data_IF_942359750470
#
_entry.id   IF_942359750470
#
_cell.length_a   1.000
_cell.length_b   1.000
_cell.length_c   1.000
_cell.angle_alpha   90.00
_cell.angle_beta   90.00
_cell.angle_gamma   90.00
#
_symmetry.space_group_name_H-M   'P 1'
#
loop_
_entity.id
_entity.type
_entity.pdbx_description
1 polymer ?
#
# COMPACT_ATOMS: atom_id res chain seq x y z
N UNK A 1 10.34 7.01 1.49
CA UNK A 1 9.47 6.02 2.18
C UNK A 1 9.72 4.75 1.79
N UNK A 2 9.69 3.86 3.05
CA UNK A 2 9.82 2.23 3.17
C UNK A 2 8.65 1.80 3.55
N UNK A 3 8.54 0.84 2.29
CA UNK A 3 7.40 -0.14 1.76
C UNK A 3 7.44 -1.70 2.02
N UNK A 4 6.68 -2.44 2.86
CA UNK A 4 6.79 -3.44 3.07
C UNK A 4 4.92 -4.12 2.50
N UNK A 5 4.72 -4.52 1.43
CA UNK A 5 3.50 -4.96 1.26
C UNK A 5 2.78 -6.37 1.62
N UNK A 6 2.31 -6.99 2.76
CA UNK A 6 1.68 -8.68 2.42
C UNK A 6 0.57 -8.22 2.27
N UNK A 7 0.21 -8.65 1.17
CA UNK A 7 -1.35 -9.27 0.73
C UNK A 7 -1.39 -10.54 1.74
N UNK A 8 -2.50 -10.62 2.58
CA UNK A 8 -2.02 -12.48 2.78
C UNK A 8 -2.77 -13.37 1.57
N UNK A 9 -1.89 -14.35 1.53
CA UNK A 9 -1.70 -14.75 0.22
C UNK A 9 -1.24 -14.78 -1.06
N UNK A 10 -0.81 -13.67 -1.30
CA UNK A 10 0.52 -13.31 -1.72
C UNK A 10 1.86 -12.37 -1.82
N UNK A 11 3.03 -12.54 -1.84
CA UNK A 11 4.19 -12.85 -1.83
C UNK A 11 4.26 -11.25 -2.70
N UNK A 12 3.44 -9.98 -2.30
CA UNK A 12 3.43 -8.86 -3.15
C UNK A 12 4.90 -8.23 -3.23
N UNK A 13 5.98 -8.41 -2.69
CA UNK A 13 7.49 -8.25 -2.37
C UNK A 13 8.29 -9.09 -3.79
N UNK A 14 7.71 -10.21 -3.71
CA UNK A 14 8.71 -10.91 -4.79
C UNK A 14 8.07 -10.70 -5.87
N UNK A 15 6.76 -10.26 -6.07
CA UNK A 15 6.53 -10.01 -7.37
C UNK A 15 6.96 -8.80 -8.09
N UNK A 16 7.46 -7.99 -6.96
CA UNK A 16 7.87 -6.54 -7.57
C UNK A 16 9.24 -6.99 -7.26
N UNK A 17 9.79 -8.30 -7.37
CA UNK A 17 11.37 -8.43 -7.12
C UNK A 17 12.28 -7.72 -6.24
N UNK A 18 11.26 -7.10 -5.10
CA UNK A 18 12.05 -6.65 -3.66
C UNK A 18 12.51 -7.31 -2.89
N UNK A 19 13.27 -8.02 -3.35
CA UNK A 19 14.15 -9.49 -2.51
C UNK A 19 15.50 -9.20 -2.58
N UNK A 20 16.02 -9.75 -1.02
CA UNK A 20 17.45 -9.29 -0.92
C UNK A 20 18.22 -10.30 -2.10
N UNK A 21 19.52 -9.60 -2.10
CA UNK A 21 20.13 -10.22 -3.71
C UNK A 21 19.56 -10.04 -4.76
N UNK A 22 18.31 -9.67 -5.12
CA UNK A 22 17.84 -9.56 -6.43
C UNK A 22 17.37 -7.89 -6.68
N UNK A 23 16.90 -7.54 -5.04
CA UNK A 23 16.36 -5.96 -5.65
C UNK A 23 17.33 -4.99 -6.57
N UNK A 24 18.44 -5.21 -6.71
CA UNK A 24 19.63 -4.18 -7.36
C UNK A 24 18.75 -4.06 -8.98
N UNK A 25 18.62 -5.21 -9.07
CA UNK A 25 17.36 -4.94 -10.92
C UNK A 25 16.44 -3.90 -10.82
N UNK A 26 16.28 -3.56 -9.27
CA UNK A 26 14.74 -2.87 -9.45
C UNK A 26 15.55 -1.08 -9.41
N UNK A 27 14.99 0.03 -10.50
CA UNK A 27 15.59 1.09 -10.40
C UNK A 27 15.03 2.04 -9.20
N UNK A 28 15.92 2.96 -8.38
CA UNK A 28 15.02 3.57 -7.20
C UNK A 28 14.63 2.83 -6.07
N UNK A 29 15.14 1.65 -5.86
CA UNK A 29 14.84 1.01 -4.22
C UNK A 29 16.36 0.66 -3.80
N UNK A 30 16.42 1.41 -2.44
CA UNK A 30 17.38 0.21 -1.65
C UNK A 30 16.50 -0.54 -0.65
N UNK A 31 17.72 -1.40 -0.17
CA UNK A 31 17.74 -2.14 0.88
C UNK A 31 18.06 -1.54 2.27
N UNK A 32 17.16 -1.24 3.36
CA UNK A 32 17.27 -0.75 5.05
C UNK A 32 17.10 -2.10 5.62
N UNK A 33 18.05 -2.21 6.96
CA UNK A 33 17.49 -2.45 7.84
C UNK A 33 15.95 -2.85 8.46
N UNK A 34 15.42 -3.50 8.53
CA UNK A 34 13.91 -3.61 9.15
C UNK A 34 14.19 -3.53 10.80
N UNK A 35 12.77 -3.32 11.05
CA UNK A 35 12.77 -3.14 13.05
C UNK A 35 13.07 -4.34 13.28
N UNK A 36 13.89 -4.38 14.19
CA UNK A 36 14.65 -5.41 15.21
C UNK A 36 15.27 -6.47 14.34
N UNK A 37 16.20 -6.03 12.73
CA UNK A 37 16.49 -6.94 11.83
C UNK A 37 16.26 -8.00 11.73
N UNK A 38 14.58 -7.82 11.64
CA UNK A 38 14.07 -9.08 11.50
C UNK A 38 13.53 -9.53 10.43
N UNK A 39 13.14 -8.64 9.47
CA UNK A 39 12.93 -8.72 8.06
C UNK A 39 13.54 -8.06 6.98
N UNK A 40 13.82 -8.03 5.52
CA UNK A 40 14.53 -6.86 5.07
C UNK A 40 13.40 -5.68 4.48
N UNK A 41 13.95 -4.69 4.51
CA UNK A 41 13.25 -3.73 4.14
C UNK A 41 13.61 -2.55 3.33
N UNK A 42 12.52 -2.05 2.34
CA UNK A 42 13.16 -1.72 0.73
C UNK A 42 12.66 0.28 1.05
N UNK A 43 13.41 0.76 0.90
CA UNK A 43 13.48 2.39 0.63
C UNK A 43 13.02 2.56 -0.61
N UNK A 44 12.11 2.89 -1.00
CA UNK A 44 11.70 3.78 -2.42
C UNK A 44 12.32 5.02 -2.43
N UNK A 45 13.05 5.61 -3.55
CA UNK A 45 13.00 6.86 -3.73
C UNK A 45 12.57 7.82 -4.63
N UNK A 46 12.97 8.70 -4.83
CA UNK A 46 11.80 9.59 -5.51
C UNK A 46 11.93 9.42 -7.04
N UNK A 47 11.01 9.43 -7.77
CA UNK A 47 10.62 8.85 -9.29
C UNK A 47 10.27 7.18 -9.14
N UNK A 48 11.12 6.45 -7.89
CA UNK A 48 10.38 4.71 -8.65
C UNK A 48 9.16 4.51 -8.89
N UNK A 49 9.06 3.77 -9.83
CA UNK A 49 7.96 3.21 -10.41
C UNK A 49 8.42 1.35 -10.48
N UNK A 50 7.21 1.37 -9.26
CA UNK A 50 6.89 -0.13 -9.14
C UNK A 50 5.74 -0.49 -9.54
N UNK A 51 5.88 -1.23 -11.05
CA UNK A 51 5.07 -1.43 -11.34
C UNK A 51 4.87 -2.70 -12.33
N UNK A 52 3.28 -3.70 -12.31
CA UNK A 52 3.34 -4.93 -12.62
C UNK A 52 2.25 -5.35 -12.82
N UNK A 53 2.13 -6.17 -14.48
CA UNK A 53 0.79 -6.50 -15.21
C UNK A 53 -0.11 -6.46 -13.94
N UNK A 54 -1.18 -6.25 -13.80
CA UNK A 54 -2.28 -7.17 -12.79
C UNK A 54 -2.25 -8.98 -12.87
N UNK A 55 -2.97 -9.10 -14.47
CA UNK A 55 -2.75 -10.01 -14.90
C UNK A 55 -1.76 -11.23 -14.15
N UNK A 56 -0.31 -11.03 -14.06
CA UNK A 56 1.05 -11.98 -13.91
C UNK A 56 0.61 -12.29 -11.94
N UNK A 57 -0.34 -11.61 -10.98
CA UNK A 57 -0.41 -11.42 -9.67
C UNK A 57 -1.77 -11.46 -9.34
N UNK A 58 -2.55 -10.93 -10.04
CA UNK A 58 -4.07 -11.52 -9.66
C UNK A 58 -4.72 -12.29 -11.51
N UNK A 59 -4.17 -13.41 -12.20
CA UNK A 59 -5.02 -13.78 -13.36
C UNK A 59 -6.34 -13.79 -13.91
N UNK A 60 -7.11 -13.52 -12.56
CA UNK A 60 -8.55 -13.48 -12.45
C UNK A 60 -9.42 -12.29 -12.21
N UNK A 61 -8.47 -11.19 -11.66
CA UNK A 61 -8.70 -9.82 -11.07
C UNK A 61 -8.64 -10.51 -9.79
N UNK A 62 -9.16 -9.00 -8.75
CA UNK A 62 -9.42 -8.95 -7.46
C UNK A 62 -10.78 -9.96 -7.10
N UNK A 63 -10.40 -10.55 -5.55
CA UNK A 63 -11.83 -11.29 -5.53
C UNK A 63 -12.81 -10.09 -4.84
N UNK A 64 -13.84 -10.65 -4.95
CA UNK A 64 -14.98 -9.55 -4.27
C UNK A 64 -14.80 -9.35 -2.45
N UNK A 65 -14.24 -10.14 -1.93
CA UNK A 65 -13.74 -10.26 -0.57
C UNK A 65 -11.98 -10.22 -0.19
N UNK A 66 -11.72 -9.43 -0.02
CA UNK A 66 -9.79 -9.55 0.22
C UNK A 66 -9.56 -8.64 1.58
N UNK A 67 -8.30 -8.90 1.77
CA UNK A 67 -7.54 -8.05 2.79
C UNK A 67 -6.39 -7.44 2.15
N UNK A 68 -5.92 -6.21 2.25
CA UNK A 68 -4.70 -5.42 1.88
C UNK A 68 -4.13 -5.45 3.28
N UNK A 69 -3.22 -5.68 3.56
CA UNK A 69 -2.50 -5.65 4.37
C UNK A 69 -0.75 -4.79 4.01
N UNK A 70 -0.80 -3.39 4.73
CA UNK A 70 0.88 -2.81 4.28
C UNK A 70 1.55 -2.74 5.51
N UNK A 71 3.00 -2.48 5.84
CA UNK A 71 3.95 -2.37 7.08
C UNK A 71 4.82 -1.16 6.10
N UNK A 72 4.86 -0.25 6.60
CA UNK A 72 5.34 0.84 6.19
C UNK A 72 5.95 1.87 7.14
N UNK A 73 6.64 2.90 6.51
CA UNK A 73 7.42 3.86 7.67
C UNK A 73 7.53 4.89 6.17
N UNK A 74 6.71 6.04 6.58
CA UNK A 74 7.43 7.29 6.03
C UNK A 74 8.37 7.91 6.67
N UNK A 75 9.39 8.48 5.83
CA UNK A 75 10.56 8.97 6.05
C UNK A 75 10.48 10.47 5.79
N UNK A 76 11.41 11.21 6.41
CA UNK A 76 10.91 13.03 6.89
C UNK A 76 11.37 13.81 5.28
N UNK A 77 11.85 13.23 4.06
CA UNK A 77 11.58 13.54 2.96
C UNK A 77 10.47 13.34 2.20
N UNK A 78 9.63 12.50 2.36
CA UNK A 78 8.00 12.32 1.77
C UNK A 78 7.26 13.04 1.17
N UNK A 79 7.38 13.13 0.41
CA UNK A 79 6.24 14.36 0.22
C UNK A 79 4.97 14.76 0.82
N UNK A 80 4.14 15.87 0.74
CA UNK A 80 3.21 16.25 1.91
C UNK A 80 1.87 16.21 0.41
N UNK A 81 2.40 15.91 -0.73
CA UNK A 81 1.12 15.69 -1.69
C UNK A 81 0.42 14.44 -1.52
N UNK A 82 -0.62 13.93 -1.36
CA UNK A 82 -1.51 12.77 -1.86
C UNK A 82 -0.59 11.47 -2.92
N UNK A 83 -0.21 10.83 -2.20
CA UNK A 83 0.52 9.88 -3.50
C UNK A 83 -0.70 8.20 -2.81
N UNK A 84 -0.59 7.84 -3.95
CA UNK A 84 -0.79 6.06 -3.74
C UNK A 84 0.47 4.98 -3.11
N UNK A 85 -0.42 4.87 -2.14
CA UNK A 85 0.58 3.51 -0.89
C UNK A 85 0.46 2.27 -2.00
N UNK A 86 -0.50 2.19 -2.82
CA UNK A 86 -0.85 0.59 -3.42
C UNK A 86 -2.35 0.98 -4.80
N UNK A 87 -2.19 0.50 -5.85
CA UNK A 87 -3.06 1.02 -6.41
C UNK A 87 -3.18 -0.03 -7.55
N UNK A 88 -4.45 -0.33 -8.11
CA UNK A 88 -4.43 -1.19 -9.61
C UNK A 88 -5.12 0.22 -10.45
N UNK A 89 -4.24 -0.32 -11.87
CA UNK A 89 -4.85 0.64 -12.72
C UNK A 89 -5.46 -0.36 -14.03
N UNK A 90 -6.64 0.61 -14.91
CA UNK A 90 -7.11 0.14 -16.00
C UNK A 90 -5.83 0.17 -17.20
N UNK A 91 -6.34 -0.22 -17.76
CA UNK A 91 -5.13 0.00 -19.40
C UNK A 91 -4.86 1.00 -19.66
N UNK A 92 -5.86 2.44 -19.33
CA UNK A 92 -5.90 2.93 -19.90
C UNK A 92 -4.77 4.34 -18.76
N UNK A 93 -4.60 3.48 -17.75
CA UNK A 93 -3.96 4.04 -16.77
C UNK A 93 -5.14 4.74 -15.50
N UNK A 94 -6.45 4.30 -15.95
CA UNK A 94 -7.21 4.53 -14.69
C UNK A 94 -7.08 4.66 -13.26
N UNK A 95 -7.54 4.93 -12.23
CA UNK A 95 -7.16 4.00 -10.90
C UNK A 95 -8.89 3.70 -10.58
N UNK A 96 -8.18 1.91 -10.85
CA UNK A 96 -9.64 1.43 -10.52
C UNK A 96 -9.92 0.96 -9.02
N UNK A 97 -8.71 0.80 -8.15
CA UNK A 97 -8.80 0.29 -6.87
C UNK A 97 -7.16 0.58 -6.00
N UNK A 98 -7.57 1.43 -5.33
CA UNK A 98 -6.16 2.10 -4.45
C UNK A 98 -6.22 2.22 -3.13
N UNK A 99 -4.84 2.51 -2.33
CA UNK A 99 -5.13 2.71 -1.23
C UNK A 99 -4.12 4.40 -1.24
N UNK A 100 -4.74 5.70 -0.74
CA UNK A 100 -3.36 6.66 -0.50
C UNK A 100 -3.65 7.03 0.85
N UNK A 101 -2.09 7.55 0.65
CA UNK A 101 -1.52 8.48 1.72
C UNK A 101 -1.99 9.87 2.09
N UNK A 102 -2.23 11.07 2.33
CA UNK A 102 -2.46 12.39 2.08
C UNK A 102 -1.25 12.74 3.57
N UNK A 103 0.00 13.11 3.20
CA UNK A 103 1.09 13.52 4.45
C UNK A 103 0.23 14.83 4.80
N UNK A 104 0.19 15.90 3.99
CA UNK A 104 -0.51 17.08 4.48
C UNK A 104 -1.71 17.05 5.23
N UNK A 105 -2.47 16.69 4.63
CA UNK A 105 -3.99 16.49 5.49
C UNK A 105 -4.20 15.27 6.78
N UNK A 106 -3.02 14.24 6.72
CA UNK A 106 -2.67 13.49 7.73
C UNK A 106 -4.03 12.14 7.33
N UNK A 107 -4.56 12.26 6.03
CA UNK A 107 -5.64 10.88 5.59
C UNK A 107 -5.23 9.87 5.37
N UNK A 108 -5.54 8.79 5.41
CA UNK A 108 -5.58 7.60 4.72
C UNK A 108 -6.70 7.55 4.20
N UNK A 109 -6.75 7.19 2.69
CA UNK A 109 -8.22 6.94 1.63
C UNK A 109 -7.66 5.82 1.35
N UNK A 110 -9.50 4.77 1.26
CA UNK A 110 -9.43 3.60 0.55
C UNK A 110 -10.08 4.04 -1.00
N UNK A 111 -10.45 3.78 -1.93
CA UNK A 111 -11.08 3.52 -2.85
C UNK A 111 -10.77 2.64 -3.54
N UNK A 112 -12.58 2.28 -4.28
CA UNK A 112 -12.35 0.93 -5.68
C UNK A 112 -13.77 1.42 -6.42
N UNK A 113 -14.12 1.15 -7.44
CA UNK A 113 -15.55 0.97 -7.96
C UNK A 113 -16.04 -0.08 -7.63
N UNK A 114 -16.97 -0.31 -7.63
CA UNK A 114 -18.28 -0.91 -7.65
C UNK A 114 -18.74 -2.13 -8.83
N UNK A 115 -19.69 -3.07 -8.39
CA UNK A 115 -19.66 -3.86 -9.65
C UNK A 115 -20.22 -3.06 -11.00
N UNK A 116 -20.81 -1.88 -10.64
CA UNK A 116 -21.78 -0.77 -11.48
C UNK A 116 -20.87 0.51 -12.06
N UNK A 117 -19.23 0.37 -11.86
CA UNK A 117 -18.94 0.99 -12.12
C UNK A 117 -18.26 2.45 -11.18
N UNK A 118 -19.12 2.51 -9.93
CA UNK A 118 -19.43 3.78 -9.58
C UNK A 118 -18.29 3.81 -8.52
N UNK A 119 -17.64 5.03 -8.56
CA UNK A 119 -16.30 5.46 -7.46
C UNK A 119 -17.45 5.12 -6.04
N UNK A 120 -16.62 4.53 -5.20
CA UNK A 120 -16.90 4.41 -3.78
C UNK A 120 -15.21 4.47 -3.05
N UNK A 121 -15.61 5.45 -1.94
CA UNK A 121 -14.36 6.17 -1.34
C UNK A 121 -14.85 6.26 0.58
N UNK A 122 -13.53 5.79 0.82
CA UNK A 122 -13.80 6.07 2.35
C UNK A 122 -12.19 6.45 3.33
N UNK A 123 -11.95 7.79 3.73
CA UNK A 123 -11.47 8.29 4.37
C UNK A 123 -11.41 8.15 5.88
N UNK A 124 -10.22 7.81 6.22
CA UNK A 124 -10.17 7.69 7.61
C UNK A 124 -9.17 8.82 8.01
N UNK A 125 -9.59 8.91 9.09
CA UNK A 125 -9.12 10.43 9.67
C UNK A 125 -9.12 10.48 11.22
N UNK A 126 -7.89 11.06 12.11
CA UNK A 126 -9.00 11.51 13.84
C UNK A 126 -7.06 11.17 14.35
N UNK A 127 -6.84 10.42 15.73
CA UNK A 127 -5.22 10.48 16.40
C UNK A 127 -5.09 9.29 16.02
N UNK A 128 -5.66 8.10 15.89
CA UNK A 128 -4.74 6.91 15.46
C UNK A 128 -4.51 6.99 14.00
N UNK A 129 -5.25 7.45 12.83
CA UNK A 129 -4.55 7.76 11.43
C UNK A 129 -3.26 8.69 11.39
N UNK A 130 -3.70 9.67 12.47
CA UNK A 130 -2.49 10.69 12.63
C UNK A 130 -0.89 9.98 13.12
N UNK A 131 -0.71 9.01 13.66
CA UNK A 131 0.40 8.35 14.36
C UNK A 131 1.01 7.33 12.64
N UNK A 132 0.26 7.59 11.52
CA UNK A 132 0.92 6.93 10.17
C UNK A 132 2.00 7.76 9.95
N UNK A 133 2.13 9.06 10.25
CA UNK A 133 2.82 10.44 9.45
C UNK A 133 3.76 10.67 10.29
N UNK A 134 4.07 10.17 11.42
CA UNK A 134 5.19 10.13 12.11
C UNK A 134 7.07 9.59 12.64
N UNK A 135 7.06 8.85 11.21
CA UNK A 135 8.14 8.16 10.88
C UNK A 135 8.35 6.90 11.70
N UNK A 136 7.10 6.41 12.59
CA UNK A 136 7.21 5.26 12.87
C UNK A 136 6.89 3.97 11.58
N UNK A 137 7.47 2.45 11.81
CA UNK A 137 6.86 1.65 11.27
C UNK A 137 5.31 1.59 11.98
N UNK A 138 4.41 1.27 10.83
CA UNK A 138 2.88 1.20 10.98
C UNK A 138 2.17 -0.42 9.92
N UNK A 139 1.52 -1.20 10.61
CA UNK A 139 0.59 -1.82 10.10
C UNK A 139 -0.54 -1.68 9.83
N UNK A 140 -0.82 -1.50 8.69
CA UNK A 140 -2.07 -1.16 7.94
C UNK A 140 -2.47 -2.54 7.49
N UNK A 141 -4.28 -2.72 8.06
CA UNK A 141 -4.77 -3.63 7.53
C UNK A 141 -6.35 -3.00 6.73
N UNK A 142 -6.40 -3.32 5.61
CA UNK A 142 -8.15 -2.51 5.02
C UNK A 142 -8.64 -4.39 4.06
N UNK A 143 -9.89 -3.98 5.03
CA UNK A 143 -10.88 -5.08 4.32
C UNK A 143 -11.70 -4.74 3.94
N UNK A 144 -11.98 -4.86 2.37
CA UNK A 144 -13.23 -5.15 1.38
C UNK A 144 -13.83 -6.53 1.65
N UNK A 145 -15.32 -6.47 2.37
CA UNK A 145 -16.39 -7.44 1.73
C UNK A 145 -17.44 -6.63 1.10
N UNK A 146 -17.99 -7.64 0.02
CA UNK A 146 -18.89 -7.68 -0.67
C UNK A 146 -20.54 -7.48 0.04
N UNK A 147 -20.60 -7.84 1.11
CA UNK A 147 -21.59 -7.51 1.74
C UNK A 147 -21.75 -5.91 1.79
N UNK A 148 -20.58 -5.71 2.63
CA UNK A 148 -20.51 -4.06 3.13
C UNK A 148 -20.28 -3.45 1.80
N UNK A 149 -20.91 -2.21 1.72
CA UNK A 149 -20.77 -1.11 0.49
C UNK A 149 -19.17 -0.17 0.62
N UNK A 150 -18.52 -0.32 2.44
CA UNK A 150 -17.60 0.44 2.66
C UNK A 150 -16.71 -0.24 3.09
N UNK A 151 -15.38 -0.14 2.80
CA UNK A 151 -14.14 -0.83 3.45
C UNK A 151 -14.14 -1.09 4.91
N UNK A 152 -14.01 -1.27 5.86
CA UNK A 152 -13.88 -1.27 6.65
C UNK A 152 -11.86 -1.72 7.32
N UNK A 153 -11.32 -0.58 7.79
CA UNK A 153 -9.67 -0.42 8.38
C UNK A 153 -10.01 -1.25 9.80
N UNK A 154 -9.95 -2.18 10.02
CA UNK A 154 -9.20 -2.88 11.40
C UNK A 154 -8.05 -3.09 11.54
N UNK A 155 -7.71 -2.17 12.23
CA UNK A 155 -6.41 -1.64 13.08
C UNK A 155 -5.44 -1.06 12.36
N UNK A 156 -4.72 0.46 12.03
CA UNK A 156 -3.48 0.67 12.69
C UNK A 156 -2.65 0.12 13.60
N UNK A 157 -2.01 -0.91 13.82
CA UNK A 157 -1.67 -1.60 14.58
C UNK A 157 0.37 -0.67 14.60
N UNK A 158 0.54 -0.01 15.36
CA UNK A 158 2.45 -0.02 15.37
C UNK A 158 2.93 -0.86 15.71
N UNK A 159 3.55 -1.78 14.89
CA UNK A 159 5.08 -2.59 15.08
C UNK A 159 5.99 -2.23 16.64
N UNK A 160 5.95 -3.01 17.04
CA UNK A 160 7.05 -2.40 18.23
C UNK A 160 8.09 -2.47 17.64
#
# INVERSE_FOLDING_TARGET
MVVYVVAAGFRMMEMFRLVEGVHGHVSGVSMEPGTFNSFPCFRLHNNSLLAQPTKFIHPEGLPSDYTITMLFRLLPETPKEPFALWEILNKDNEPLVGVILDNGGKTLTFFNHDYKGQFQTVTFEGPEIKKLFYGSFHKVKVQKHSLISLPQCIAATTSP
#
